data_IF_604954327724
#
_entry.id   IF_604954327724
#
_cell.length_a   1.000
_cell.length_b   1.000
_cell.length_c   1.000
_cell.angle_alpha   90.00
_cell.angle_beta   90.00
_cell.angle_gamma   90.00
#
_symmetry.space_group_name_H-M   'P 1'
#
loop_
_entity.id
_entity.type
_entity.pdbx_description
1 polymer ?
#
# COMPACT_ATOMS: atom_id res chain seq x y z
N UNK A 1 83.19 -44.09 83.44
CA UNK A 1 83.65 -42.47 83.27
C UNK A 1 82.40 -43.12 82.09
N UNK A 2 81.27 -42.05 82.46
CA UNK A 2 79.95 -42.01 81.86
C UNK A 2 79.98 -41.00 81.26
N UNK A 3 79.40 -40.24 80.07
CA UNK A 3 79.47 -39.22 79.27
C UNK A 3 77.73 -39.28 79.42
N UNK A 4 76.53 -38.16 80.04
CA UNK A 4 75.50 -38.48 79.70
C UNK A 4 75.37 -37.25 78.83
N UNK A 5 74.97 -37.71 76.94
CA UNK A 5 74.72 -36.41 76.10
C UNK A 5 72.83 -36.17 75.94
N UNK A 6 72.81 -34.71 76.85
CA UNK A 6 71.42 -34.30 76.79
C UNK A 6 70.71 -33.91 75.27
N UNK A 7 69.77 -34.58 75.51
CA UNK A 7 69.16 -34.26 73.77
C UNK A 7 68.44 -33.12 74.22
N UNK A 8 68.38 -31.46 73.56
CA UNK A 8 67.33 -30.71 73.07
C UNK A 8 66.41 -30.67 72.39
N UNK A 9 65.12 -30.72 72.78
CA UNK A 9 63.66 -31.11 72.72
C UNK A 9 63.65 -29.52 71.58
N UNK A 10 63.39 -29.54 70.17
CA UNK A 10 63.45 -28.89 69.22
C UNK A 10 61.79 -28.54 69.00
N UNK A 11 61.22 -27.56 69.31
CA UNK A 11 60.21 -26.67 69.40
C UNK A 11 59.28 -26.52 67.98
N UNK A 12 58.35 -26.83 67.67
CA UNK A 12 57.78 -26.52 66.38
C UNK A 12 57.10 -25.44 66.45
N UNK A 13 57.55 -24.86 65.15
CA UNK A 13 56.46 -23.49 64.91
C UNK A 13 54.83 -23.40 65.03
N UNK A 14 54.71 -22.41 65.68
CA UNK A 14 52.71 -22.15 65.39
C UNK A 14 52.78 -21.34 64.28
N UNK A 15 52.57 -21.76 63.12
CA UNK A 15 52.35 -21.40 62.04
C UNK A 15 51.40 -21.96 60.96
N UNK A 16 49.77 -21.89 61.72
CA UNK A 16 48.68 -22.33 61.14
C UNK A 16 47.65 -21.69 61.24
N UNK A 17 47.43 -20.41 62.22
CA UNK A 17 46.32 -19.55 62.15
C UNK A 17 46.32 -18.63 60.81
N UNK A 18 47.38 -17.83 60.80
CA UNK A 18 47.04 -16.76 59.07
C UNK A 18 46.30 -17.01 58.24
N UNK A 19 46.10 -18.43 57.68
CA UNK A 19 46.17 -18.04 56.02
C UNK A 19 44.89 -18.61 56.05
N UNK A 20 43.51 -18.69 56.93
CA UNK A 20 42.97 -18.74 56.96
C UNK A 20 41.72 -17.71 56.92
N UNK A 21 42.61 -16.66 57.45
CA UNK A 21 42.05 -15.34 57.51
C UNK A 21 42.29 -14.43 56.17
N UNK A 22 43.05 -14.80 55.58
CA UNK A 22 43.41 -14.60 54.24
C UNK A 22 42.70 -15.36 53.11
N UNK A 23 42.17 -16.50 53.48
CA UNK A 23 41.30 -16.96 52.01
C UNK A 23 39.97 -16.69 52.22
N UNK A 24 39.45 -16.11 53.63
CA UNK A 24 38.07 -15.90 53.90
C UNK A 24 38.03 -14.20 53.51
N UNK A 25 38.97 -13.63 53.41
CA UNK A 25 38.90 -11.87 52.94
C UNK A 25 38.75 -11.81 51.47
N UNK A 26 39.91 -12.79 51.04
CA UNK A 26 39.73 -12.86 49.27
C UNK A 26 38.58 -13.73 48.68
N UNK A 27 38.18 -14.45 49.30
CA UNK A 27 36.32 -14.60 48.84
C UNK A 27 35.39 -14.04 48.88
N UNK A 28 35.45 -13.34 49.91
CA UNK A 28 34.11 -12.21 50.15
C UNK A 28 34.31 -10.92 49.19
N UNK A 29 36.11 -10.44 48.90
CA UNK A 29 36.02 -9.58 47.91
C UNK A 29 35.77 -10.06 46.58
N UNK A 30 35.89 -11.27 46.03
CA UNK A 30 35.48 -11.72 44.55
C UNK A 30 33.85 -11.81 44.74
N UNK A 31 33.13 -12.01 45.47
CA UNK A 31 31.85 -12.30 45.39
C UNK A 31 31.12 -11.07 45.24
N UNK A 32 31.54 -9.72 46.21
CA UNK A 32 31.20 -8.83 46.22
C UNK A 32 31.28 -7.87 44.34
N UNK A 33 32.96 -8.44 44.39
CA UNK A 33 33.23 -8.24 42.72
C UNK A 33 32.13 -8.02 41.96
N UNK A 34 31.76 -9.38 42.04
CA UNK A 34 31.11 -10.44 41.18
C UNK A 34 29.45 -10.06 41.05
N UNK A 35 28.85 -9.60 42.59
CA UNK A 35 27.47 -9.15 42.30
C UNK A 35 27.68 -7.80 41.84
N UNK A 36 28.47 -6.85 42.25
CA UNK A 36 28.36 -5.69 41.47
C UNK A 36 28.47 -5.57 39.80
N UNK A 37 29.45 -6.54 39.28
CA UNK A 37 29.51 -6.76 38.20
C UNK A 37 28.07 -7.00 37.43
N UNK A 38 27.44 -8.20 38.10
CA UNK A 38 26.42 -8.71 37.49
C UNK A 38 25.02 -7.73 37.77
N UNK A 39 25.42 -6.83 38.34
CA UNK A 39 24.25 -5.49 38.56
C UNK A 39 24.43 -4.42 37.55
N UNK A 40 25.41 -3.76 37.57
CA UNK A 40 25.88 -3.32 36.33
C UNK A 40 25.37 -3.47 35.19
N UNK A 41 25.98 -5.34 34.62
CA UNK A 41 25.30 -5.72 33.23
C UNK A 41 24.09 -5.60 33.33
N UNK A 42 22.99 -6.22 34.32
CA UNK A 42 21.73 -6.08 34.18
C UNK A 42 20.71 -4.60 34.08
N UNK A 43 21.75 -3.33 34.88
CA UNK A 43 21.02 -2.22 34.27
C UNK A 43 21.40 -1.91 32.92
N UNK A 44 22.51 -1.93 32.55
CA UNK A 44 22.80 -1.60 31.11
C UNK A 44 22.17 -2.61 29.72
N UNK A 45 21.59 -3.58 30.26
CA UNK A 45 20.70 -4.48 29.25
C UNK A 45 19.43 -3.60 29.64
N UNK A 46 18.67 -3.75 30.61
CA UNK A 46 17.94 -2.51 30.70
C UNK A 46 17.86 -1.77 30.00
N UNK A 47 18.80 -0.65 30.15
CA UNK A 47 18.83 0.55 29.47
C UNK A 47 18.83 0.14 28.04
N UNK A 48 19.28 -0.28 27.48
CA UNK A 48 19.41 -0.63 25.81
C UNK A 48 18.29 -1.41 25.53
N UNK A 49 17.33 -2.57 26.68
CA UNK A 49 16.21 -2.83 25.89
C UNK A 49 14.66 -1.58 26.12
N UNK A 50 15.47 -0.65 26.90
CA UNK A 50 14.20 0.81 26.82
C UNK A 50 14.16 1.56 25.56
N UNK A 51 15.67 1.54 25.73
CA UNK A 51 16.35 2.34 24.40
C UNK A 51 15.77 1.79 22.76
N UNK A 52 15.94 0.49 23.15
CA UNK A 52 15.57 -0.51 21.82
C UNK A 52 13.49 -0.59 21.54
N UNK A 53 13.25 -0.65 22.68
CA UNK A 53 11.48 -0.25 22.41
C UNK A 53 10.99 0.77 21.97
N UNK A 54 11.58 1.95 22.04
CA UNK A 54 11.28 3.49 22.17
C UNK A 54 11.68 3.36 20.75
N UNK A 55 12.63 3.37 20.13
CA UNK A 55 12.79 3.47 18.86
C UNK A 55 12.41 2.23 17.84
N UNK A 56 12.23 1.53 18.41
CA UNK A 56 11.02 0.56 17.68
C UNK A 56 9.50 1.13 17.16
N UNK A 57 9.17 1.87 18.63
CA UNK A 57 8.28 2.25 18.75
C UNK A 57 8.41 3.34 18.38
N UNK A 58 8.69 4.47 17.89
CA UNK A 58 8.65 5.61 17.19
C UNK A 58 9.08 5.40 15.56
N UNK A 59 10.13 4.67 15.30
CA UNK A 59 9.87 4.05 13.68
C UNK A 59 8.45 3.36 13.23
N UNK A 60 7.56 2.70 14.13
CA UNK A 60 6.73 2.19 13.73
C UNK A 60 5.24 2.93 13.36
N UNK A 61 5.39 3.92 14.26
CA UNK A 61 4.56 5.24 13.96
C UNK A 61 4.60 6.06 12.69
N UNK A 62 5.97 6.43 12.69
CA UNK A 62 6.42 6.92 11.43
C UNK A 62 6.31 6.42 10.29
N UNK A 63 6.98 4.70 10.28
CA UNK A 63 6.39 4.26 9.09
C UNK A 63 4.68 3.74 8.40
N UNK A 64 3.91 3.78 9.22
CA UNK A 64 2.37 4.48 9.41
C UNK A 64 1.99 5.16 8.98
N UNK A 65 2.32 6.83 9.78
CA UNK A 65 2.07 7.38 8.99
C UNK A 65 2.38 8.00 7.46
N UNK A 66 3.97 7.84 6.84
CA UNK A 66 4.40 7.94 5.62
C UNK A 66 3.72 6.91 4.63
N UNK A 67 3.27 5.93 5.23
CA UNK A 67 2.28 4.94 4.48
C UNK A 67 1.63 5.50 4.19
N UNK A 68 0.54 5.72 4.95
CA UNK A 68 -0.86 6.31 5.18
C UNK A 68 -0.67 7.28 3.69
N UNK A 69 0.21 8.62 4.43
CA UNK A 69 0.53 10.00 3.62
C UNK A 69 0.85 9.69 1.75
N UNK A 70 1.44 8.60 1.68
CA UNK A 70 1.49 7.90 0.70
C UNK A 70 0.55 7.19 -0.39
N UNK A 71 -0.33 6.85 0.14
CA UNK A 71 -1.33 5.80 -0.31
C UNK A 71 -2.21 7.20 -0.49
N UNK A 72 -2.57 7.92 0.43
CA UNK A 72 -3.53 9.46 -0.08
C UNK A 72 -2.95 9.71 -1.24
N UNK A 73 -1.97 10.34 -1.30
CA UNK A 73 -1.32 11.42 -2.26
C UNK A 73 -1.51 10.20 -3.53
N UNK A 74 -1.07 8.96 -3.80
CA UNK A 74 -1.31 8.02 -4.88
C UNK A 74 -2.64 8.22 -5.59
N UNK A 75 -3.76 7.96 -4.54
CA UNK A 75 -4.52 7.54 -4.61
C UNK A 75 -5.48 8.59 -5.39
N UNK A 76 -5.18 10.07 -5.05
CA UNK A 76 -5.57 11.35 -5.69
C UNK A 76 -5.09 11.68 -6.65
N UNK A 77 -3.65 11.34 -7.04
CA UNK A 77 -3.27 11.47 -8.44
C UNK A 77 -3.80 10.25 -9.61
N UNK A 78 -4.50 9.06 -9.04
CA UNK A 78 -4.72 8.29 -9.86
C UNK A 78 -6.02 8.77 -10.38
N UNK A 79 -7.18 9.49 -9.10
CA UNK A 79 -8.52 9.95 -8.96
C UNK A 79 -8.40 11.10 -9.87
N UNK A 80 -7.16 11.96 -10.13
CA UNK A 80 -7.26 12.85 -11.25
C UNK A 80 -7.08 12.93 -12.92
N UNK A 81 -6.23 11.32 -12.91
CA UNK A 81 -6.01 11.06 -13.73
C UNK A 81 -7.25 10.45 -14.41
N UNK A 82 -7.93 9.67 -13.65
CA UNK A 82 -8.85 8.87 -14.23
C UNK A 82 -10.22 10.01 -14.46
N UNK A 83 -10.18 11.10 -13.90
CA UNK A 83 -10.81 12.38 -14.03
C UNK A 83 -10.65 13.16 -15.51
N UNK A 84 -9.38 13.36 -15.84
CA UNK A 84 -8.95 13.83 -16.50
C UNK A 84 -8.94 13.15 -18.22
N UNK A 85 -9.27 11.55 -17.71
CA UNK A 85 -9.28 10.68 -19.08
C UNK A 85 -10.77 10.61 -19.14
N UNK A 86 -11.65 10.47 -18.25
CA UNK A 86 -13.20 10.95 -18.63
C UNK A 86 -13.75 12.49 -19.24
N UNK A 87 -13.12 13.50 -19.02
CA UNK A 87 -13.18 14.50 -19.21
C UNK A 87 -12.73 14.44 -21.05
N UNK A 88 -11.64 13.93 -21.30
CA UNK A 88 -11.30 14.07 -22.99
C UNK A 88 -11.70 12.90 -23.73
N UNK A 89 -12.76 12.42 -23.10
CA UNK A 89 -13.21 11.17 -23.72
C UNK A 89 -14.68 11.42 -24.01
N UNK A 90 -15.42 12.62 -23.17
CA UNK A 90 -16.56 13.34 -23.13
C UNK A 90 -16.41 13.90 -24.44
N UNK A 91 -15.19 14.93 -24.22
CA UNK A 91 -15.04 16.42 -25.20
C UNK A 91 -15.26 15.42 -26.81
N UNK A 92 -14.32 14.18 -27.10
CA UNK A 92 -14.05 13.54 -27.89
C UNK A 92 -15.40 12.98 -28.44
N UNK A 93 -16.41 12.63 -27.74
CA UNK A 93 -17.61 11.80 -27.96
C UNK A 93 -18.14 13.07 -28.50
N UNK A 94 -18.58 14.41 -27.82
CA UNK A 94 -18.91 15.71 -28.39
C UNK A 94 -18.72 16.20 -29.62
N UNK A 95 -17.24 16.16 -30.01
CA UNK A 95 -17.33 16.29 -30.97
C UNK A 95 -17.50 15.65 -32.38
N UNK A 96 -17.35 14.15 -31.71
CA UNK A 96 -17.83 13.27 -33.13
C UNK A 96 -19.16 13.32 -33.21
N UNK A 97 -19.84 13.90 -32.23
CA UNK A 97 -21.51 14.17 -32.69
C UNK A 97 -21.62 14.90 -33.59
N UNK A 98 -20.85 16.31 -33.63
CA UNK A 98 -21.06 16.77 -34.52
C UNK A 98 -20.73 17.20 -36.03
N UNK A 99 -19.74 15.74 -36.18
CA UNK A 99 -19.31 14.74 -37.44
C UNK A 99 -20.46 14.65 -38.12
N UNK A 100 -20.24 15.70 -39.53
CA UNK A 100 -21.89 15.61 -40.49
C UNK A 100 -22.07 13.98 -40.98
N UNK A 101 -21.04 13.27 -41.23
CA UNK A 101 -21.17 11.69 -41.51
C UNK A 101 -22.76 10.98 -40.24
N UNK A 102 -22.44 11.09 -39.12
CA UNK A 102 -23.27 10.51 -37.86
C UNK A 102 -24.79 11.57 -38.21
N UNK A 103 -25.22 12.32 -38.49
CA UNK A 103 -26.28 13.26 -38.60
C UNK A 103 -26.98 13.17 -40.05
N UNK A 104 -26.01 13.04 -41.28
CA UNK A 104 -27.05 13.22 -42.59
C UNK A 104 -27.64 12.16 -42.45
N UNK A 105 -28.14 12.12 -43.35
CA UNK A 105 -29.79 10.87 -43.62
C UNK A 105 -29.45 10.56 -44.96
N UNK A 106 -28.71 11.13 -45.75
CA UNK A 106 -28.33 10.56 -47.30
C UNK A 106 -27.19 9.18 -46.99
N UNK A 107 -26.44 9.25 -45.47
CA UNK A 107 -24.91 8.31 -45.28
C UNK A 107 -26.11 6.64 -45.01
N UNK A 108 -25.45 5.99 -45.02
CA UNK A 108 -26.19 4.63 -44.92
C UNK A 108 -25.69 3.96 -43.47
N UNK A 109 -26.75 3.45 -42.78
CA UNK A 109 -26.07 2.56 -41.76
C UNK A 109 -24.75 2.00 -41.43
N UNK A 110 -24.73 1.30 -42.50
CA UNK A 110 -23.06 1.06 -42.64
C UNK A 110 -21.93 1.50 -42.81
N UNK A 111 -22.12 2.66 -43.09
CA UNK A 111 -20.81 3.81 -43.33
C UNK A 111 -20.87 4.68 -42.15
N UNK A 112 -22.31 4.87 -41.14
CA UNK A 112 -21.98 5.47 -40.11
C UNK A 112 -21.32 4.41 -38.98
N UNK A 113 -21.85 2.95 -39.03
CA UNK A 113 -21.16 1.78 -38.12
C UNK A 113 -19.51 1.69 -38.18
N UNK A 114 -19.25 2.02 -39.58
CA UNK A 114 -17.74 1.70 -39.88
C UNK A 114 -16.75 2.76 -39.52
N UNK A 115 -17.39 3.79 -39.60
CA UNK A 115 -16.88 5.27 -39.19
C UNK A 115 -16.88 5.45 -37.65
N UNK A 116 -17.57 4.74 -36.75
CA UNK A 116 -17.64 4.65 -35.60
C UNK A 116 -16.44 3.86 -35.13
N UNK A 117 -16.41 2.82 -35.69
CA UNK A 117 -15.39 1.13 -35.46
C UNK A 117 -14.06 2.05 -35.62
N UNK A 118 -13.82 2.73 -36.53
CA UNK A 118 -12.43 3.57 -37.14
C UNK A 118 -12.01 4.70 -36.02
N UNK A 119 -13.15 5.26 -35.49
CA UNK A 119 -12.65 6.18 -34.24
C UNK A 119 -12.54 5.08 -32.96
N UNK A 120 -13.61 4.02 -32.73
CA UNK A 120 -12.89 3.26 -31.54
C UNK A 120 -11.70 2.45 -31.78
N UNK A 121 -11.60 2.10 -32.66
CA UNK A 121 -9.90 1.77 -32.97
C UNK A 121 -8.83 2.52 -32.23
N UNK A 122 -9.10 3.84 -33.16
CA UNK A 122 -8.01 4.71 -32.98
C UNK A 122 -7.78 5.45 -31.62
N UNK A 123 -8.88 5.58 -30.68
CA UNK A 123 -9.02 5.69 -29.44
C UNK A 123 -8.75 5.15 -28.26
N UNK A 124 -8.75 3.64 -28.86
CA UNK A 124 -8.73 2.58 -28.15
C UNK A 124 -9.60 2.18 -27.32
N UNK A 125 -11.08 2.69 -27.46
CA UNK A 125 -12.07 2.45 -26.85
C UNK A 125 -12.82 0.80 -27.29
N UNK A 126 -13.66 0.64 -25.75
CA UNK A 126 -14.19 -0.73 -26.24
C UNK A 126 -15.04 -0.73 -27.54
N UNK A 127 -15.67 0.03 -27.95
CA UNK A 127 -16.65 0.41 -28.94
C UNK A 127 -17.45 1.62 -29.09
N UNK A 128 -18.22 1.79 -30.56
CA UNK A 128 -18.75 3.13 -29.94
C UNK A 128 -20.51 2.53 -31.12
N UNK A 129 -21.61 2.90 -30.49
CA UNK A 129 -22.89 2.48 -30.83
C UNK A 129 -24.02 4.03 -31.06
N UNK A 130 -24.16 3.80 -32.27
CA UNK A 130 -25.13 4.63 -32.99
C UNK A 130 -26.69 4.52 -32.71
N UNK A 131 -27.49 5.24 -32.08
CA UNK A 131 -28.77 5.24 -31.29
C UNK A 131 -29.90 5.92 -32.13
N UNK A 132 -30.95 5.53 -32.16
CA UNK A 132 -31.98 6.50 -32.82
C UNK A 132 -32.52 7.53 -31.44
N UNK A 133 -33.18 8.48 -32.07
CA UNK A 133 -34.08 8.83 -30.66
C UNK A 133 -34.80 7.77 -30.22
N UNK A 134 -35.20 6.86 -30.27
CA UNK A 134 -36.00 5.83 -29.45
C UNK A 134 -35.08 4.95 -28.53
N UNK A 135 -34.18 5.02 -29.05
CA UNK A 135 -32.39 4.96 -27.99
C UNK A 135 -32.27 3.15 -28.95
N UNK A 136 -32.79 3.11 -29.75
CA UNK A 136 -32.35 1.43 -30.50
C UNK A 136 -31.21 1.57 -30.99
N UNK A 137 -30.64 0.52 -31.42
CA UNK A 137 -29.12 0.23 -31.83
C UNK A 137 -29.25 0.29 -33.36
N UNK A 138 -28.98 1.39 -34.26
CA UNK A 138 -29.12 1.15 -35.52
C UNK A 138 -28.38 0.16 -36.66
N UNK A 139 -27.27 -0.95 -36.08
CA UNK A 139 -26.82 -1.84 -36.44
C UNK A 139 -27.97 -3.13 -36.05
N UNK A 140 -28.32 -2.99 -34.70
CA UNK A 140 -29.21 -4.61 -34.24
C UNK A 140 -30.55 -3.38 -32.83
N UNK A 141 -31.51 -3.57 -33.65
CA UNK A 141 -33.01 -3.03 -33.61
C UNK A 141 -33.36 -3.99 -32.21
N UNK A 142 -32.77 -5.39 -31.85
CA UNK A 142 -32.78 -5.69 -30.68
C UNK A 142 -32.09 -5.33 -29.29
N UNK A 143 -31.19 -4.11 -29.65
CA UNK A 143 -30.45 -3.56 -28.93
C UNK A 143 -30.95 -2.25 -28.57
N UNK A 144 -31.34 -1.71 -27.02
CA UNK A 144 -31.96 -0.24 -26.43
C UNK A 144 -31.69 -0.18 -25.89
N UNK A 145 -31.29 1.29 -25.80
CA UNK A 145 -30.15 1.68 -24.47
C UNK A 145 -31.15 2.76 -24.06
N UNK A 146 -32.44 2.69 -24.02
CA UNK A 146 -34.09 3.69 -23.79
C UNK A 146 -34.16 3.51 -22.17
N UNK A 147 -33.64 2.49 -21.47
CA UNK A 147 -33.80 2.57 -20.11
C UNK A 147 -32.51 3.10 -19.14
N UNK A 148 -31.50 3.41 -19.55
CA UNK A 148 -30.34 4.27 -19.24
C UNK A 148 -30.33 5.31 -19.02
N UNK A 149 -29.94 5.50 -17.97
CA UNK A 149 -30.01 7.24 -17.29
C UNK A 149 -28.93 8.22 -18.29
N UNK A 150 -28.49 7.50 -18.88
CA UNK A 150 -27.39 9.03 -19.38
C UNK A 150 -28.07 9.10 -20.73
N UNK A 151 -29.14 8.18 -21.17
CA UNK A 151 -30.01 8.18 -22.46
C UNK A 151 -31.08 9.22 -22.44
N UNK A 152 -31.57 9.72 -22.03
CA UNK A 152 -32.69 11.03 -21.70
C UNK A 152 -31.57 12.35 -21.70
N UNK A 153 -30.52 12.49 -21.12
CA UNK A 153 -29.21 13.37 -21.08
C UNK A 153 -29.00 13.28 -22.33
N UNK A 154 -28.48 12.43 -23.15
CA UNK A 154 -27.42 12.54 -24.16
C UNK A 154 -29.34 13.25 -25.15
N UNK A 155 -29.89 13.01 -25.71
CA UNK A 155 -31.62 13.64 -25.73
C UNK A 155 -31.48 14.84 -26.09
N UNK A 156 -31.25 15.45 -24.58
CA UNK A 156 -31.64 16.59 -24.12
C UNK A 156 -30.06 17.55 -25.03
N UNK A 157 -29.51 17.15 -25.16
CA UNK A 157 -28.30 17.85 -25.95
C UNK A 157 -27.46 17.78 -24.84
N UNK A 158 -27.14 16.80 -24.12
CA UNK A 158 -26.07 17.19 -23.00
C UNK A 158 -25.17 16.01 -23.02
N UNK A 159 -24.11 16.20 -23.69
CA UNK A 159 -23.18 14.57 -23.38
C UNK A 159 -23.04 14.78 -21.77
N UNK A 160 -23.14 13.34 -21.56
CA UNK A 160 -23.66 12.57 -20.23
C UNK A 160 -22.33 11.20 -20.03
N UNK A 161 -22.17 10.89 -18.80
CA UNK A 161 -21.73 9.78 -18.59
C UNK A 161 -21.84 8.54 -17.71
N UNK A 162 -21.88 7.25 -18.01
CA UNK A 162 -22.87 6.68 -17.26
C UNK A 162 -22.29 5.79 -15.93
N UNK A 163 -22.74 5.66 -14.44
CA UNK A 163 -22.08 4.61 -13.73
C UNK A 163 -21.42 3.95 -14.31
N UNK A 164 -20.76 2.85 -13.29
CA UNK A 164 -20.44 1.06 -14.37
C UNK A 164 -21.29 0.65 -14.56
N UNK A 165 -21.61 0.26 -15.70
CA UNK A 165 -23.13 -0.52 -16.33
C UNK A 165 -22.17 -1.80 -17.11
N UNK A 166 -23.17 -3.04 -16.96
CA UNK A 166 -22.97 -4.21 -17.96
C UNK A 166 -23.69 -3.77 -19.52
N UNK A 167 -22.74 -3.58 -20.76
CA UNK A 167 -23.27 -3.27 -22.31
C UNK A 167 -24.23 -4.55 -22.40
N UNK A 168 -25.03 -3.89 -23.31
CA UNK A 168 -25.80 -4.92 -24.01
C UNK A 168 -25.36 -5.39 -24.81
N UNK A 169 -24.59 -4.41 -25.41
CA UNK A 169 -23.66 -5.59 -26.94
C UNK A 169 -22.48 -6.48 -26.80
N UNK A 170 -21.52 -5.97 -25.29
CA UNK A 170 -20.22 -6.41 -25.23
C UNK A 170 -20.69 -8.19 -24.41
N UNK A 171 -21.89 -7.49 -23.22
CA UNK A 171 -21.56 -7.98 -21.62
C UNK A 171 -20.47 -8.02 -20.89
N UNK A 172 -19.80 -6.74 -20.88
CA UNK A 172 -19.10 -6.88 -20.21
C UNK A 172 -19.05 -4.92 -19.50
N UNK A 173 -18.33 -5.08 -18.58
CA UNK A 173 -18.71 -3.69 -17.61
C UNK A 173 -17.97 -2.69 -18.14
N UNK A 174 -18.80 -1.69 -18.59
CA UNK A 174 -18.32 -0.48 -19.40
C UNK A 174 -18.73 0.64 -18.22
N UNK A 175 -17.78 1.96 -18.92
CA UNK A 175 -18.65 3.46 -18.37
C UNK A 175 -19.22 3.54 -20.12
N UNK A 176 -20.11 4.23 -20.09
CA UNK A 176 -20.79 4.40 -21.00
C UNK A 176 -20.44 6.09 -21.20
N UNK A 177 -20.10 6.58 -22.42
CA UNK A 177 -19.94 8.41 -22.05
C UNK A 177 -20.86 8.64 -23.85
N UNK A 178 -22.22 9.32 -23.39
CA UNK A 178 -23.33 9.43 -24.69
C UNK A 178 -23.13 11.04 -25.09
N UNK A 179 -23.41 11.14 -26.04
CA UNK A 179 -23.53 12.45 -26.71
C UNK A 179 -24.66 12.70 -27.39
N UNK A 180 -25.03 13.76 -27.93
CA UNK A 180 -26.42 13.91 -28.39
C UNK A 180 -26.59 13.92 -29.73
#
# INVERSE_FOLDING_TARGET
>A
MAIRKKTKAVQKPKRVKNMNHVKHEKNGAVTVQKEIQGMMIRLLCISLALVGIVTCFLNYRSAISEMQTSMRVTARVVAEQVQYRLQKTMALVEVMGTVPTFSAEDVSAEEKVQLAQEYAANYNWTGINIVDKEGKDIEDDSISIADRSYFPRAIGGVTSISDPVYSKVTGGQVIAVAAP
#
